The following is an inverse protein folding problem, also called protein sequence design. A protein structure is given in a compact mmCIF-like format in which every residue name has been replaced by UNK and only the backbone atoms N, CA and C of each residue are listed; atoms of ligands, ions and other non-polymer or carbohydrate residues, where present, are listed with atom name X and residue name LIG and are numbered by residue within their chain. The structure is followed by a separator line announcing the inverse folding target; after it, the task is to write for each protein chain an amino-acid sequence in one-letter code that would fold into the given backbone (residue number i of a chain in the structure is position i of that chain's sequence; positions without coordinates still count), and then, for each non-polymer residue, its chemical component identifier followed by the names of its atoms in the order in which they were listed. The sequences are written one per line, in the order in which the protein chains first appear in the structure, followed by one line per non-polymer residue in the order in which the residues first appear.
data_IF_670854466106
#
_entry.id   IF_670854466106
#
_cell.length_a   1.000
_cell.length_b   1.000
_cell.length_c   1.000
_cell.angle_alpha   90.00
_cell.angle_beta   90.00
_cell.angle_gamma   90.00
#
_symmetry.space_group_name_H-M   'P 1'
#
loop_
_entity.id
_entity.type
_entity.pdbx_description
1 polymer ?
#
# COMPACT_ATOMS: atom_id res chain seq x y z
N UNK A 1 9.45 -8.05 20.46
CA UNK A 1 8.89 -7.94 19.29
C UNK A 1 7.35 -6.94 20.01
N UNK A 2 6.98 -5.81 19.43
CA UNK A 2 5.85 -5.20 19.61
C UNK A 2 5.33 -5.13 18.55
N UNK A 3 4.05 -6.03 18.13
CA UNK A 3 3.62 -5.58 16.68
C UNK A 3 3.36 -4.54 16.26
N UNK A 4 3.34 -4.60 14.61
CA UNK A 4 3.11 -3.47 13.80
C UNK A 4 1.22 -3.15 13.90
N UNK A 5 0.41 -4.00 14.65
CA UNK A 5 -1.17 -3.46 15.03
C UNK A 5 -1.19 -2.74 15.87
N UNK A 6 0.05 -2.52 17.05
CA UNK A 6 -0.33 -1.81 18.15
C UNK A 6 0.10 -0.07 18.41
N UNK A 7 -0.14 0.02 16.63
CA UNK A 7 0.66 1.86 16.63
C UNK A 7 -0.36 2.43 15.87
N UNK A 8 -1.88 1.72 15.46
CA UNK A 8 -3.02 2.12 15.06
C UNK A 8 -3.76 2.03 16.41
N UNK A 9 -4.08 4.00 16.04
CA UNK A 9 -4.97 4.29 17.42
C UNK A 9 -6.64 4.46 16.72
N UNK A 10 -7.03 3.71 17.50
CA UNK A 10 -8.73 3.66 17.47
C UNK A 10 -9.46 4.10 17.94
N UNK A 11 -9.50 5.11 18.88
CA UNK A 11 -10.36 5.41 19.78
C UNK A 11 -11.46 6.65 19.72
N UNK A 12 -11.73 6.63 18.53
CA UNK A 12 -12.90 7.78 19.09
C UNK A 12 -13.67 7.84 17.19
N UNK A 13 -14.37 7.11 16.54
CA UNK A 13 -15.23 7.39 15.28
C UNK A 13 -16.29 6.01 15.35
N UNK A 14 -16.94 6.49 14.06
CA UNK A 14 -17.88 5.55 13.64
C UNK A 14 -18.06 3.78 14.22
N UNK A 15 -18.77 3.15 14.64
CA UNK A 15 -18.37 1.84 15.42
C UNK A 15 -18.61 0.52 14.24
N UNK A 16 -19.16 1.09 12.53
CA UNK A 16 -19.34 0.32 11.56
C UNK A 16 -18.05 0.04 10.52
N UNK A 17 -17.79 1.30 10.26
CA UNK A 17 -16.38 2.04 9.29
C UNK A 17 -15.53 1.02 10.21
N UNK A 18 -15.09 1.43 11.56
CA UNK A 18 -13.77 1.12 11.67
C UNK A 18 -13.91 -0.61 12.04
N UNK A 19 -15.23 -1.33 12.24
CA UNK A 19 -14.68 -2.80 12.20
C UNK A 19 -14.41 -3.60 11.02
N UNK A 20 -14.76 -3.15 9.86
CA UNK A 20 -14.33 -3.35 8.77
C UNK A 20 -12.52 -3.07 8.50
N UNK A 21 -12.66 -2.01 8.48
CA UNK A 21 -11.22 -1.45 8.33
C UNK A 21 -10.44 -1.92 9.49
N UNK A 22 -10.63 -2.35 10.76
CA UNK A 22 -10.18 -3.44 11.48
C UNK A 22 -9.64 -4.78 10.54
N UNK A 23 -10.60 -5.32 10.48
CA UNK A 23 -10.63 -6.70 9.79
C UNK A 23 -9.19 -6.50 8.30
N UNK A 24 -9.58 -5.33 7.66
CA UNK A 24 -8.71 -5.11 6.78
C UNK A 24 -7.30 -5.22 6.84
N UNK A 25 -7.01 -4.25 8.11
CA UNK A 25 -5.69 -3.78 8.72
C UNK A 25 -4.99 -5.65 9.41
N UNK A 26 -5.69 -5.99 9.61
CA UNK A 26 -5.27 -7.39 10.49
C UNK A 26 -5.20 -8.43 9.08
N UNK A 27 -6.23 -8.11 8.38
CA UNK A 27 -6.00 -9.57 6.95
C UNK A 27 -4.53 -8.91 6.71
N UNK A 28 -4.52 -7.56 6.42
CA UNK A 28 -3.49 -7.14 5.53
C UNK A 28 -1.85 -7.59 6.44
N UNK A 29 -1.87 -7.43 7.74
CA UNK A 29 -0.85 -7.52 8.76
C UNK A 29 -0.47 -9.15 8.63
N UNK A 30 -1.40 -9.86 8.72
CA UNK A 30 -1.16 -11.20 9.00
C UNK A 30 -0.59 -11.81 7.44
N UNK A 31 -1.33 -11.60 6.26
CA UNK A 31 -0.91 -11.77 5.00
C UNK A 31 0.87 -11.52 4.79
N UNK A 32 1.20 -10.24 5.02
CA UNK A 32 2.51 -9.75 4.63
C UNK A 32 3.44 -10.65 6.12
N UNK A 33 3.07 -10.96 7.26
CA UNK A 33 3.99 -11.39 8.52
C UNK A 33 3.82 -12.95 7.98
N UNK A 34 3.16 -13.62 7.10
CA UNK A 34 3.47 -15.18 7.09
C UNK A 34 4.26 -14.56 5.99
N UNK A 35 4.65 -13.84 4.98
CA UNK A 35 5.91 -13.88 4.54
C UNK A 35 7.26 -13.09 4.60
N UNK A 36 7.30 -12.34 5.63
CA UNK A 36 8.22 -11.76 6.56
C UNK A 36 9.40 -12.38 7.01
N UNK A 37 9.10 -13.24 6.61
CA UNK A 37 10.82 -14.43 6.82
C UNK A 37 11.30 -14.55 5.56
N UNK A 38 10.49 -14.54 4.55
CA UNK A 38 11.00 -15.06 3.36
C UNK A 38 11.85 -13.68 2.25
N UNK A 39 11.77 -14.42 1.05
CA UNK A 39 12.11 -13.32 -0.10
C UNK A 39 11.21 -12.31 0.09
N UNK A 40 11.80 -10.51 0.60
CA UNK A 40 11.08 -9.53 0.42
C UNK A 40 10.65 -9.19 -1.37
N UNK A 41 10.65 -10.25 -2.10
CA UNK A 41 10.18 -10.02 -3.55
C UNK A 41 8.81 -10.42 -3.15
N UNK A 42 8.61 -11.62 -2.56
CA UNK A 42 6.92 -12.19 -2.63
C UNK A 42 5.91 -11.09 -2.32
N UNK A 43 6.86 -9.90 -1.02
CA UNK A 43 5.77 -9.06 -0.34
C UNK A 43 5.41 -8.04 -1.51
N UNK A 44 6.37 -7.72 -2.51
CA UNK A 44 6.28 -6.71 -3.67
C UNK A 44 5.40 -7.36 -4.66
N UNK A 45 5.25 -8.76 -5.05
CA UNK A 45 4.15 -9.34 -5.90
C UNK A 45 3.14 -9.65 -5.32
N UNK A 46 2.83 -9.75 -4.07
CA UNK A 46 1.42 -10.24 -3.38
C UNK A 46 1.16 -8.45 -3.00
N UNK A 47 1.26 -7.04 -2.66
CA UNK A 47 1.11 -6.36 -2.28
C UNK A 47 0.69 -5.64 -3.60
N UNK A 48 1.24 -5.92 -4.99
CA UNK A 48 0.83 -5.23 -6.08
C UNK A 48 -0.46 -5.91 -6.35
N UNK A 49 -1.12 -7.12 -5.93
CA UNK A 49 -2.22 -7.73 -6.11
C UNK A 49 -3.14 -7.66 -5.86
N UNK A 50 -2.80 -7.39 -4.27
CA UNK A 50 -3.96 -6.85 -3.40
C UNK A 50 -4.32 -4.94 -4.11
N UNK A 51 -3.44 -4.38 -3.95
CA UNK A 51 -3.60 -2.68 -4.40
C UNK A 51 -4.09 -2.66 -6.03
N UNK A 52 -4.18 -3.50 -6.63
CA UNK A 52 -4.59 -3.76 -7.92
C UNK A 52 -6.46 -4.37 -7.75
N UNK A 53 -6.70 -5.58 -6.61
CA UNK A 53 -7.97 -5.58 -6.52
C UNK A 53 -8.34 -4.45 -5.34
N UNK A 54 -7.44 -3.71 -4.79
CA UNK A 54 -8.69 -2.60 -4.00
C UNK A 54 -8.88 -1.66 -4.70
N UNK A 55 -8.21 -1.45 -5.94
CA UNK A 55 -8.53 -0.34 -7.29
C UNK A 55 -9.29 -0.79 -7.79
N UNK A 56 -9.98 -2.04 -8.24
CA UNK A 56 -10.98 -2.72 -8.92
C UNK A 56 -12.12 -2.73 -7.81
N UNK A 57 -12.11 -2.51 -6.34
CA UNK A 57 -12.80 -2.69 -5.58
C UNK A 57 -13.37 -1.09 -5.33
N UNK A 58 -12.36 -0.18 -5.87
CA UNK A 58 -12.77 1.36 -5.32
C UNK A 58 -13.55 1.97 -6.51
N UNK A 59 -13.06 1.32 -7.81
CA UNK A 59 -13.77 1.19 -9.16
C UNK A 59 -15.23 1.29 -8.86
N UNK A 60 -15.63 0.20 -8.23
CA UNK A 60 -16.63 -0.46 -8.77
C UNK A 60 -17.56 0.02 -7.55
N UNK A 61 -17.10 0.48 -6.56
CA UNK A 61 -17.90 1.22 -5.48
C UNK A 61 -18.15 2.70 -5.71
N UNK A 62 -17.41 3.51 -6.55
CA UNK A 62 -17.47 4.77 -6.19
C UNK A 62 -17.41 5.49 -7.72
N UNK A 63 -16.98 4.54 -8.95
CA UNK A 63 -17.28 5.27 -10.21
C UNK A 63 -18.94 4.51 -10.53
N UNK A 64 -19.90 4.92 -10.87
CA UNK A 64 -21.37 4.57 -11.46
C UNK A 64 -21.51 4.66 -12.73
N UNK A 65 -21.19 3.73 -13.59
CA UNK A 65 -21.50 3.93 -14.62
C UNK A 65 -20.55 4.09 -15.92
N UNK A 66 -19.19 3.79 -15.80
CA UNK A 66 -18.15 3.82 -15.76
C UNK A 66 -17.52 2.40 -16.70
N UNK A 67 -17.19 2.18 -18.00
CA UNK A 67 -16.00 0.63 -17.94
C UNK A 67 -15.12 0.69 -17.37
N UNK A 68 -15.10 -0.20 -16.15
CA UNK A 68 -13.84 -0.37 -15.55
C UNK A 68 -12.67 -0.79 -16.63
N UNK A 69 -11.60 -0.36 -16.46
CA UNK A 69 -10.35 -0.08 -17.18
C UNK A 69 -9.33 -1.27 -17.01
N UNK A 70 -9.53 -2.29 -18.44
CA UNK A 70 -8.83 -3.23 -18.24
C UNK A 70 -7.27 -3.68 -17.80
N UNK A 71 -6.55 -2.24 -17.95
CA UNK A 71 -5.33 -2.46 -17.39
C UNK A 71 -4.82 -1.43 -16.45
N UNK A 72 -3.98 -2.14 -15.18
CA UNK A 72 -3.76 -1.76 -14.07
C UNK A 72 -3.20 -0.28 -14.03
N UNK A 73 -2.52 0.20 -15.19
CA UNK A 73 -1.33 1.72 -15.72
C UNK A 73 -2.70 2.55 -15.60
N UNK A 74 -4.35 2.26 -16.53
CA UNK A 74 -5.30 2.85 -17.20
C UNK A 74 -6.06 2.86 -15.53
N UNK A 75 -6.34 2.22 -14.47
CA UNK A 75 -7.43 2.38 -13.76
C UNK A 75 -6.26 3.19 -12.87
N UNK A 76 -5.01 2.87 -11.85
CA UNK A 76 -4.63 4.14 -11.41
C UNK A 76 -4.45 5.39 -12.05
N UNK A 77 -4.36 5.13 -13.06
CA UNK A 77 -4.46 7.18 -13.67
C UNK A 77 -5.79 7.36 -13.56
N UNK A 78 -7.21 6.57 -13.99
CA UNK A 78 -8.46 7.20 -13.63
C UNK A 78 -8.66 7.38 -12.05
N UNK A 79 -7.81 6.41 -12.03
CA UNK A 79 -8.37 6.73 -10.14
C UNK A 79 -8.43 8.30 -9.41
N UNK A 80 -7.01 8.40 -9.70
CA UNK A 80 -6.12 9.56 -9.44
C UNK A 80 -7.16 11.04 -10.06
N UNK A 81 -7.49 10.59 -11.51
CA UNK A 81 -8.26 11.27 -12.30
C UNK A 81 -9.47 11.82 -11.57
N UNK A 82 -10.38 11.01 -11.17
CA UNK A 82 -11.48 11.12 -9.94
C UNK A 82 -11.27 11.43 -8.91
N UNK A 83 -10.01 11.47 -8.34
CA UNK A 83 -9.75 11.97 -6.98
C UNK A 83 -9.51 10.77 -5.83
N UNK A 84 -9.63 9.56 -6.21
CA UNK A 84 -9.97 8.66 -5.53
C UNK A 84 -8.97 7.78 -5.05
N UNK A 85 -7.53 8.62 -5.66
CA UNK A 85 -6.49 8.42 -5.06
C UNK A 85 -5.87 9.48 -5.10
N UNK A 86 -4.57 9.82 -4.17
CA UNK A 86 -3.59 11.03 -4.62
C UNK A 86 -2.45 10.63 -5.44
N UNK A 87 -1.70 11.55 -5.75
CA UNK A 87 -0.40 11.81 -6.70
C UNK A 87 0.58 11.10 -5.66
N UNK A 88 0.98 10.86 -4.64
CA UNK A 88 1.78 9.97 -3.89
C UNK A 88 1.65 8.48 -4.04
N UNK A 89 0.33 7.81 -3.63
CA UNK A 89 0.03 7.06 -3.53
C UNK A 89 0.17 6.25 -4.86
N UNK A 90 -0.37 7.46 -5.98
CA UNK A 90 -0.26 6.66 -7.53
C UNK A 90 1.37 6.81 -8.38
N UNK A 91 1.73 7.56 -8.08
CA UNK A 91 3.35 6.79 -7.50
C UNK A 91 3.92 5.97 -6.94
N UNK A 92 3.89 5.54 -6.35
CA UNK A 92 3.93 4.75 -5.24
C UNK A 92 3.30 3.25 -6.20
N UNK A 93 2.24 2.69 -6.71
CA UNK A 93 1.55 2.00 -7.03
C UNK A 93 2.15 1.61 -8.67
N UNK A 94 2.46 2.79 -8.72
CA UNK A 94 3.51 2.55 -10.67
C UNK A 94 4.51 2.40 -10.27
N UNK A 95 5.56 2.27 -9.01
CA UNK A 95 6.88 1.78 -8.71
C UNK A 95 6.71 0.21 -8.38
N UNK A 96 5.57 0.21 -7.32
CA UNK A 96 5.43 -1.42 -7.17
C UNK A 96 4.91 -2.14 -8.16
N UNK A 97 4.19 -1.89 -9.22
CA UNK A 97 3.98 -2.63 -10.74
C UNK A 97 5.02 -2.78 -11.19
N UNK A 98 6.06 -1.79 -11.41
CA UNK A 98 7.43 -2.02 -12.16
C UNK A 98 8.20 -2.39 -11.29
N UNK A 99 8.24 -3.09 -10.57
CA UNK A 99 9.30 -3.86 -9.42
C UNK A 99 8.69 -5.19 -9.76
N UNK A 100 7.45 -5.46 -9.60
CA UNK A 100 6.39 -6.74 -9.45
C UNK A 100 6.63 -6.95 -11.08
N UNK A 101 6.42 -6.65 -11.91
CA UNK A 101 6.47 -7.10 -13.55
C UNK A 101 8.30 -7.01 -13.98
N UNK A 102 9.08 -6.92 -13.44
CA UNK A 102 10.28 -7.25 -12.94
C UNK A 102 10.62 -8.47 -12.46
N UNK A 103 9.69 -8.74 -11.60
CA UNK A 103 9.93 -9.96 -10.36
C UNK A 103 9.74 -11.07 -11.60
N UNK A 104 8.56 -10.93 -12.05
CA UNK A 104 7.35 -11.81 -13.01
C UNK A 104 7.57 -11.58 -14.20
N UNK A 105 8.11 -11.05 -15.38
CA UNK A 105 8.79 -11.35 -16.28
C UNK A 105 9.96 -11.41 -16.77
N UNK A 106 11.08 -10.94 -15.94
CA UNK A 106 12.32 -11.12 -16.41
C UNK A 106 13.27 -11.72 -15.52
N UNK A 107 13.81 -12.51 -15.83
CA UNK A 107 15.46 -12.62 -16.21
C UNK A 107 16.31 -12.77 -14.50
N UNK A 108 15.42 -12.58 -13.56
CA UNK A 108 16.26 -12.71 -12.39
C UNK A 108 16.82 -13.79 -11.84
N UNK A 109 17.73 -14.64 -12.22
CA UNK A 109 18.47 -15.43 -11.47
C UNK A 109 19.55 -14.75 -11.04
N UNK A 110 20.09 -13.46 -10.70
CA UNK A 110 20.55 -13.06 -10.21
C UNK A 110 20.36 -11.08 -10.33
N UNK A 111 19.33 -11.01 -10.09
CA UNK A 111 19.15 -9.10 -9.14
C UNK A 111 18.55 -9.29 -7.94
N UNK A 112 19.28 -8.94 -6.85
CA UNK A 112 18.52 -8.54 -5.34
C UNK A 112 17.68 -7.15 -5.58
N UNK A 113 17.21 -6.76 -5.13
CA UNK A 113 16.05 -5.71 -4.85
C UNK A 113 17.19 -5.03 -4.42
N UNK A 114 18.22 -5.11 -3.70
CA UNK A 114 19.49 -3.63 -3.48
C UNK A 114 19.98 -3.70 -5.27
N UNK A 115 20.21 -4.52 -5.81
CA UNK A 115 20.84 -4.01 -6.99
C UNK A 115 19.86 -3.08 -8.10
N UNK A 116 20.75 -2.28 -9.36
CA UNK A 116 20.21 -1.38 -10.18
C UNK A 116 19.55 -1.96 -11.15
N UNK A 117 18.51 -1.81 -11.69
CA UNK A 117 17.55 -0.51 -11.59
C UNK A 117 16.83 -0.61 -10.01
N UNK A 118 16.86 -2.04 -9.60
CA UNK A 118 15.53 -2.00 -8.95
C UNK A 118 15.58 -1.15 -7.54
N UNK A 119 16.71 -1.22 -6.76
CA UNK A 119 17.38 -0.31 -5.63
C UNK A 119 16.50 1.08 -5.87
N UNK A 120 16.19 1.88 -6.81
CA UNK A 120 16.44 3.54 -7.41
C UNK A 120 14.71 3.16 -6.61
N UNK A 121 14.02 2.08 -7.60
CA UNK A 121 12.77 1.76 -7.34
C UNK A 121 12.20 1.24 -5.89
N UNK A 122 13.04 0.88 -4.66
CA UNK A 122 13.18 0.26 -3.83
C UNK A 122 13.13 1.36 -2.57
N UNK A 123 13.91 2.95 -2.81
CA UNK A 123 13.92 3.63 -2.42
C UNK A 123 12.87 4.54 -2.66
N UNK A 124 12.29 4.93 -3.48
CA UNK A 124 11.56 5.28 -4.57
C UNK A 124 9.90 5.20 -3.57
N UNK A 125 9.61 3.85 -3.14
CA UNK A 125 8.56 3.23 -2.46
C UNK A 125 8.79 3.82 -1.14
N UNK A 126 10.27 3.58 -0.74
CA UNK A 126 10.34 4.01 1.13
C UNK A 126 10.04 5.15 0.99
N UNK A 127 10.72 6.29 -0.10
CA UNK A 127 10.45 7.48 0.33
C UNK A 127 8.95 8.06 0.48
N UNK A 128 8.11 7.54 -0.13
CA UNK A 128 6.64 7.79 -0.21
C UNK A 128 5.56 7.13 0.71
N UNK A 129 6.64 6.03 1.56
CA UNK A 129 5.95 5.54 2.64
C UNK A 129 6.32 5.84 3.54
N UNK A 130 7.16 6.46 4.01
CA UNK A 130 8.45 6.63 5.11
C UNK A 130 7.47 7.49 6.36
N UNK A 131 6.75 8.03 6.22
CA UNK A 131 5.75 9.09 6.85
C UNK A 131 4.80 8.08 7.40
N UNK A 132 4.44 6.85 7.26
CA UNK A 132 3.75 6.24 7.77
C UNK A 132 4.40 5.56 9.04
N UNK A 133 4.35 5.27 10.24
CA UNK A 133 4.50 4.95 11.55
C UNK A 133 4.14 3.15 11.47
N UNK A 134 5.11 2.27 10.39
CA UNK A 134 5.08 1.08 10.76
C UNK A 134 5.76 0.26 12.37
N UNK A 135 6.97 0.89 12.32
CA UNK A 135 7.67 0.37 13.90
C UNK A 135 7.99 1.64 14.58
N UNK A 136 8.28 1.58 15.92
CA UNK A 136 8.11 2.46 17.07
C UNK A 136 9.19 2.84 16.96
N UNK A 137 10.39 2.77 16.15
CA UNK A 137 11.29 2.99 16.35
C UNK A 137 12.08 4.06 14.88
N UNK A 138 10.63 4.11 14.02
CA UNK A 138 10.68 5.10 13.18
C UNK A 138 10.34 4.56 11.71
N UNK A 139 10.68 5.08 10.86
CA UNK A 139 11.24 4.55 9.22
C UNK A 139 12.62 4.07 9.24
N UNK A 140 12.42 2.68 9.11
CA UNK A 140 14.16 2.11 8.49
C UNK A 140 14.68 1.69 7.28
N UNK A 141 15.24 2.56 6.80
CA UNK A 141 15.91 2.77 5.24
C UNK A 141 16.09 1.50 4.64
N UNK A 142 16.08 1.00 3.43
CA UNK A 142 16.51 -0.23 2.71
C UNK A 142 17.58 -0.55 3.25
N UNK A 143 18.89 0.88 3.39
CA UNK A 143 20.35 0.17 3.27
C UNK A 143 20.66 -0.56 4.68
N UNK A 144 19.57 -0.51 5.96
CA UNK A 144 19.74 -0.99 6.98
C UNK A 144 19.33 -2.26 7.23
N UNK A 145 17.64 -2.35 6.73
CA UNK A 145 17.21 -3.16 6.72
C UNK A 145 16.30 -3.35 5.60
N UNK A 146 16.97 -3.82 4.29
CA UNK A 146 15.96 -3.97 3.22
C UNK A 146 14.25 -4.88 3.63
N UNK A 147 14.04 -6.12 4.41
CA UNK A 147 13.17 -7.07 4.35
C UNK A 147 12.28 -6.01 4.87
N UNK A 148 12.77 -5.50 6.36
CA UNK A 148 11.56 -4.59 7.43
C UNK A 148 11.19 -3.33 6.62
N UNK A 149 12.43 -2.49 5.68
CA UNK A 149 11.72 -1.33 4.96
C UNK A 149 10.75 -1.77 3.88
N UNK A 150 10.85 -2.54 3.12
CA UNK A 150 10.09 -3.23 2.26
C UNK A 150 8.82 -3.84 2.64
N UNK A 151 8.59 -4.39 3.61
CA UNK A 151 7.35 -5.08 4.96
C UNK A 151 6.43 -3.79 5.13
N UNK A 152 7.30 -2.84 5.78
CA UNK A 152 6.82 -1.38 6.03
C UNK A 152 6.19 -0.64 5.04
N UNK A 153 7.18 -0.39 3.38
CA UNK A 153 5.99 0.23 2.90
C UNK A 153 5.47 -0.48 1.93
N UNK A 154 5.12 -2.17 2.37
CA UNK A 154 4.13 -2.76 1.30
C UNK A 154 2.95 -2.41 2.26
N UNK A 155 2.87 -3.05 3.56
CA UNK A 155 1.97 -2.80 4.47
C UNK A 155 1.56 -1.10 4.31
N UNK A 156 2.54 -0.50 4.75
CA UNK A 156 1.64 1.21 4.13
C UNK A 156 0.60 1.49 3.09
N UNK A 157 1.18 0.82 1.91
CA UNK A 157 0.53 0.78 0.41
C UNK A 157 -0.40 0.24 0.38
N UNK A 158 -0.61 -0.88 1.18
CA UNK A 158 -2.05 -2.01 0.95
C UNK A 158 -2.83 -1.33 1.84
N UNK A 159 -2.87 -1.05 2.76
CA UNK A 159 -3.64 -0.16 4.32
C UNK A 159 -4.10 1.22 3.33
N UNK A 160 -3.01 1.74 2.86
CA UNK A 160 -3.54 3.21 2.28
C UNK A 160 -4.79 3.42 1.47
N UNK A 161 -4.53 1.88 0.54
CA UNK A 161 -5.85 1.62 -0.36
C UNK A 161 -6.98 1.18 -0.10
N UNK A 162 -6.95 0.11 1.03
CA UNK A 162 -7.94 -0.50 1.10
C UNK A 162 -9.12 -0.05 2.42
N UNK A 163 -7.99 1.00 3.48
CA UNK A 163 -9.27 1.48 4.28
C UNK A 163 -9.99 2.95 3.41
N UNK A 164 -11.38 2.19 3.81
CA UNK A 164 -12.25 3.54 3.59
C UNK A 164 -12.60 4.62 4.52
N UNK A 165 -12.40 5.41 4.23
CA UNK A 165 -12.24 7.38 5.24
C UNK A 165 -13.76 8.09 4.72
N UNK A 166 -14.26 8.68 5.02
CA UNK A 166 -15.04 9.18 5.01
C UNK A 166 -15.29 10.42 5.57
N UNK A 167 -15.03 12.15 4.45
CA UNK A 167 -15.35 13.90 5.11
C UNK A 167 -16.99 13.46 6.15
N UNK A 168 -17.24 14.61 6.52
CA UNK A 168 -18.33 14.89 7.34
C UNK A 168 -19.65 15.08 6.39
N UNK A 169 -18.97 15.08 4.77
CA UNK A 169 -20.24 15.36 3.90
C UNK A 169 -21.00 13.80 3.64
N UNK A 170 -19.96 12.53 4.59
CA UNK A 170 -20.06 11.32 3.85
C UNK A 170 -19.90 11.13 2.14
N UNK A 171 -18.63 12.26 1.87
CA UNK A 171 -18.04 11.69 1.08
C UNK A 171 -16.20 10.77 0.76
N UNK A 172 -16.46 9.87 0.31
CA UNK A 172 -15.24 9.27 0.33
C UNK A 172 -13.79 10.33 -0.09
N UNK A 173 -13.18 10.04 1.37
CA UNK A 173 -11.47 10.60 1.03
C UNK A 173 -10.67 10.10 0.52
N UNK A 174 -9.88 10.98 -0.36
CA UNK A 174 -8.77 10.66 -1.40
C UNK A 174 -7.91 9.95 -0.46
N UNK A 175 -7.76 8.22 -1.20
CA UNK A 175 -6.39 7.55 -0.50
C UNK A 175 -5.74 7.99 -0.82
N UNK A 176 -4.45 7.69 0.20
CA UNK A 176 -3.03 7.89 0.11
C UNK A 176 -2.26 8.16 1.62
N UNK A 177 -1.39 8.16 1.58
CA UNK A 177 -0.02 8.63 3.15
C UNK A 177 -0.55 9.40 3.67
N UNK A 178 -0.75 10.52 3.51
CA UNK A 178 -1.39 11.82 4.44
C UNK A 178 -2.89 11.49 4.94
N UNK A 179 -3.48 11.14 3.83
CA UNK A 179 -4.75 10.52 4.50
C UNK A 179 -5.03 9.13 5.59
N UNK A 180 -4.15 8.27 5.60
CA UNK A 180 -4.20 6.97 6.37
C UNK A 180 -3.20 7.76 7.71
N UNK A 181 -1.60 8.29 7.20
CA UNK A 181 -1.35 9.09 8.48
C UNK A 181 -2.90 9.74 9.33
N UNK A 182 -3.25 10.87 8.66
CA UNK A 182 -4.17 11.65 9.52
C UNK A 182 -5.50 10.88 10.39
N UNK A 183 -5.27 9.85 9.94
CA UNK A 183 -7.05 9.30 10.58
C UNK A 183 -6.79 8.16 11.14
N UNK A 184 -5.22 7.31 11.42
CA UNK A 184 -4.90 6.40 12.43
C UNK A 184 -3.93 6.24 12.96
N UNK A 185 -3.08 7.61 13.15
CA UNK A 185 -2.04 8.14 13.89
C UNK A 185 -2.29 9.27 13.97
#
# INVERSE_FOLDING_TARGET
MTEPLSLYDWTDKEQGCLTENQERIQSAVEMLAEIESGDPRFMIVLASARIDAALIDLFSAYREGRKMPGVFHRRSSVALECGLIDRGYNRFAQHVRTIRNRIVHGTTRASSLSEQPLASFVRKIHDETSIIPVWPDGPIAPEDDLTRSVYASMLAGVVAIELDFFDEAGKLVSKGFPSLLRHCF
#
